data_IF_900579369496
#
_entry.id   IF_900579369496
#
_cell.length_a   1.000
_cell.length_b   1.000
_cell.length_c   1.000
_cell.angle_alpha   90.00
_cell.angle_beta   90.00
_cell.angle_gamma   90.00
#
_symmetry.space_group_name_H-M   'P 1'
#
loop_
_entity.id
_entity.type
_entity.pdbx_description
1 polymer ?
#
# COMPACT_ATOMS: atom_id res chain seq x y z
N UNK A 1 -2.14 22.32 7.38
CA UNK A 1 -0.88 22.06 7.62
C UNK A 1 0.32 20.96 7.07
N UNK A 2 1.10 21.49 6.15
CA UNK A 2 1.41 20.76 5.71
C UNK A 2 2.41 19.40 6.24
N UNK A 3 2.47 19.42 7.60
CA UNK A 3 3.09 17.89 8.01
C UNK A 3 2.00 17.07 8.05
N UNK A 4 0.74 17.24 7.83
CA UNK A 4 -0.24 16.01 8.29
C UNK A 4 -0.40 15.48 6.75
N UNK A 5 0.01 16.06 5.53
CA UNK A 5 -0.17 15.38 4.30
C UNK A 5 0.94 14.42 4.01
N UNK A 6 2.07 14.81 4.70
CA UNK A 6 3.13 14.00 4.31
C UNK A 6 2.54 12.36 4.45
N UNK A 7 2.58 12.67 6.06
CA UNK A 7 2.14 11.17 6.74
C UNK A 7 -0.05 10.65 6.32
N UNK A 8 -0.48 11.28 5.15
CA UNK A 8 -1.74 10.99 4.74
C UNK A 8 -1.19 10.54 2.92
N UNK A 9 0.05 10.55 2.53
CA UNK A 9 0.37 10.56 1.26
C UNK A 9 1.28 9.65 1.29
N UNK A 10 1.93 8.95 2.28
CA UNK A 10 2.28 7.70 2.70
C UNK A 10 1.28 6.02 2.25
N UNK A 11 0.05 6.57 2.82
CA UNK A 11 -0.68 5.53 3.44
C UNK A 11 -2.02 5.55 2.68
N UNK A 12 -2.02 6.58 1.69
CA UNK A 12 -3.75 6.96 0.62
C UNK A 12 -2.78 6.78 -0.84
N UNK A 13 -3.82 6.45 -1.97
CA UNK A 13 -3.24 6.70 -3.16
C UNK A 13 -4.76 7.41 -4.12
N UNK A 14 -4.63 8.42 -4.50
CA UNK A 14 -5.46 8.88 -5.89
C UNK A 14 -6.67 7.73 -5.73
N UNK A 15 -6.43 6.40 -6.32
CA UNK A 15 -7.25 5.64 -6.36
C UNK A 15 -8.36 5.22 -5.53
N UNK A 16 -7.61 5.20 -4.14
CA UNK A 16 -8.41 4.90 -3.08
C UNK A 16 -9.91 5.49 -2.69
N UNK A 17 -9.50 7.12 -3.56
CA UNK A 17 -11.13 7.43 -2.97
C UNK A 17 -11.87 7.27 -4.49
N UNK A 18 -13.55 6.76 -4.28
CA UNK A 18 -14.56 6.21 -4.48
C UNK A 18 -15.00 7.71 -5.48
N UNK A 19 -14.99 8.97 -5.02
CA UNK A 19 -15.45 9.70 -6.44
C UNK A 19 -14.62 10.02 -7.43
N UNK A 20 -14.42 10.04 -8.20
CA UNK A 20 -13.17 10.66 -9.38
C UNK A 20 -12.87 12.72 -8.99
N UNK A 21 -13.82 12.68 -9.02
CA UNK A 21 -13.31 13.98 -8.09
C UNK A 21 -12.59 14.39 -7.10
N UNK A 22 -12.79 13.31 -6.11
CA UNK A 22 -11.82 13.20 -5.01
C UNK A 22 -10.52 12.89 -5.46
N UNK A 23 -10.36 11.82 -6.60
CA UNK A 23 -9.24 11.36 -6.89
C UNK A 23 -8.56 12.37 -7.63
N UNK A 24 -8.44 13.18 -8.63
CA UNK A 24 -8.94 14.90 -8.66
C UNK A 24 -7.60 15.46 -7.94
N UNK A 25 -8.66 15.80 -6.64
CA UNK A 25 -8.36 16.50 -6.05
C UNK A 25 -7.29 16.22 -5.56
N UNK A 26 -7.13 14.77 -5.33
CA UNK A 26 -6.02 14.24 -4.27
C UNK A 26 -4.50 14.25 -4.99
N UNK A 27 -4.69 13.59 -6.24
CA UNK A 27 -3.88 13.76 -7.31
C UNK A 27 -2.52 15.52 -7.22
N UNK A 28 -3.48 15.90 -7.50
CA UNK A 28 -3.35 17.27 -7.80
C UNK A 28 -2.66 17.82 -6.47
N UNK A 29 -3.15 17.67 -5.34
CA UNK A 29 -2.30 18.03 -3.84
C UNK A 29 -1.46 17.27 -3.52
N UNK A 30 -0.77 15.74 -4.44
CA UNK A 30 0.34 15.29 -4.61
C UNK A 30 1.35 15.71 -4.82
N UNK A 31 1.07 16.16 -6.11
CA UNK A 31 1.68 16.79 -7.03
C UNK A 31 2.23 18.41 -6.48
N UNK A 32 1.12 19.12 -5.70
CA UNK A 32 1.73 20.25 -5.09
C UNK A 32 2.81 20.24 -4.18
N UNK A 33 2.27 18.95 -3.23
CA UNK A 33 3.39 18.30 -2.77
C UNK A 33 4.80 18.04 -2.85
N UNK A 34 5.02 16.98 -4.15
CA UNK A 34 6.05 17.22 -4.35
C UNK A 34 6.45 18.14 -5.12
N UNK A 35 6.36 19.27 -5.69
CA UNK A 35 6.72 20.28 -6.01
C UNK A 35 6.82 20.97 -4.88
N UNK A 36 6.65 21.30 -3.57
CA UNK A 36 7.15 22.04 -2.57
C UNK A 36 5.59 23.39 -2.48
N UNK A 37 4.77 22.85 -3.16
CA UNK A 37 3.93 24.42 -3.42
C UNK A 37 3.08 24.30 -1.92
N UNK A 38 2.65 25.47 -1.54
CA UNK A 38 1.54 25.66 -0.62
C UNK A 38 -0.04 24.51 -1.13
N UNK A 39 -0.30 23.73 -0.58
CA UNK A 39 -1.46 23.33 -0.56
C UNK A 39 -2.82 24.03 0.16
N UNK A 40 -3.59 24.47 -0.30
CA UNK A 40 -4.70 25.36 0.01
C UNK A 40 -5.41 25.45 -1.23
N UNK A 41 -6.70 25.65 -0.80
CA UNK A 41 -7.88 25.89 -2.01
C UNK A 41 -7.40 26.97 -3.06
N UNK A 42 -7.02 27.99 -2.72
CA UNK A 42 -6.55 28.68 -4.06
C UNK A 42 -5.35 28.39 -4.59
N UNK A 43 -4.39 27.69 -3.90
CA UNK A 43 -2.98 27.41 -5.28
C UNK A 43 -4.02 25.77 -5.40
N UNK A 44 -4.81 25.06 -5.00
CA UNK A 44 -5.47 24.06 -5.82
C UNK A 44 -6.07 24.07 -6.95
N UNK A 45 -6.99 25.32 -6.66
CA UNK A 45 -8.04 25.93 -7.99
C UNK A 45 -7.12 26.24 -9.02
N UNK A 46 -5.78 26.76 -8.90
CA UNK A 46 -5.13 27.46 -9.69
C UNK A 46 -4.61 26.32 -10.44
N UNK A 47 -3.61 24.95 -9.59
CA UNK A 47 -3.29 23.85 -10.66
C UNK A 47 -4.29 23.75 -11.00
N UNK A 48 -5.22 23.30 -10.68
CA UNK A 48 -6.90 22.31 -11.55
C UNK A 48 -6.93 23.24 -12.62
N UNK A 49 -7.22 24.47 -12.41
CA UNK A 49 -7.88 25.47 -13.54
C UNK A 49 -6.49 25.16 -14.65
N UNK A 50 -5.51 24.87 -14.55
CA UNK A 50 -3.48 25.39 -15.35
C UNK A 50 -4.06 23.69 -15.99
N UNK A 51 -4.51 22.76 -15.30
CA UNK A 51 -4.48 21.29 -15.77
C UNK A 51 -5.83 21.30 -16.78
N UNK A 52 -6.96 22.42 -16.77
CA UNK A 52 -8.22 21.85 -17.40
C UNK A 52 -8.92 21.06 -16.61
N UNK A 53 -8.79 20.79 -15.31
CA UNK A 53 -9.84 19.53 -14.52
C UNK A 53 -10.28 20.56 -13.38
N UNK A 54 -10.58 21.52 -13.30
CA UNK A 54 -11.31 22.24 -12.11
C UNK A 54 -12.85 21.63 -12.58
N UNK A 55 -13.25 21.68 -13.45
CA UNK A 55 -15.04 21.31 -13.51
C UNK A 55 -15.64 19.52 -13.45
N UNK A 56 -14.00 19.15 -13.93
CA UNK A 56 -13.90 17.44 -13.91
C UNK A 56 -13.81 17.06 -11.87
N UNK A 57 -13.43 18.16 -11.28
CA UNK A 57 -12.90 18.37 -9.84
C UNK A 57 -13.99 18.78 -9.23
N UNK A 58 -15.45 18.80 -10.00
CA UNK A 58 -16.71 19.12 -8.85
C UNK A 58 -16.95 20.83 -8.97
N UNK A 59 -15.92 21.42 -9.50
CA UNK A 59 -15.69 23.09 -9.71
C UNK A 59 -15.81 23.60 -8.75
N UNK A 60 -16.17 25.14 -8.69
CA UNK A 60 -15.28 26.13 -7.41
C UNK A 60 -16.13 25.88 -6.11
N UNK A 61 -17.01 25.84 -6.83
CA UNK A 61 -18.73 25.51 -5.77
C UNK A 61 -18.61 24.47 -4.55
N UNK A 62 -17.98 23.25 -5.50
CA UNK A 62 -17.83 21.74 -4.45
C UNK A 62 -16.42 22.16 -3.69
N UNK A 63 -15.36 22.62 -4.32
CA UNK A 63 -13.94 22.71 -3.50
C UNK A 63 -14.15 23.75 -2.23
N UNK A 64 -14.57 24.77 -2.15
CA UNK A 64 -15.56 25.76 -1.25
C UNK A 64 -16.61 24.70 -0.60
N UNK A 65 -17.54 23.86 -0.69
CA UNK A 65 -18.38 23.22 0.08
C UNK A 65 -17.46 22.39 0.96
N UNK A 66 -16.18 21.42 0.33
CA UNK A 66 -15.65 20.56 0.86
C UNK A 66 -14.39 21.69 2.07
N UNK A 67 -14.05 22.56 1.43
CA UNK A 67 -13.34 23.25 2.73
C UNK A 67 -14.40 23.65 3.43
N UNK A 68 -15.34 24.34 3.62
CA UNK A 68 -16.42 24.74 5.02
C UNK A 68 -17.13 23.62 5.72
N UNK A 69 -17.18 22.22 5.43
CA UNK A 69 -17.40 20.92 5.97
C UNK A 69 -15.93 20.31 6.62
N UNK A 70 -14.88 20.95 6.28
CA UNK A 70 -13.19 19.99 6.91
C UNK A 70 -13.47 20.73 8.14
N UNK A 71 -13.75 20.24 9.07
CA UNK A 71 -14.21 20.32 10.56
C UNK A 71 -12.74 19.90 11.25
N UNK A 72 -11.84 20.31 11.51
CA UNK A 72 -10.84 19.86 12.19
C UNK A 72 -9.80 18.70 11.48
N UNK A 73 -8.27 18.32 11.99
CA UNK A 73 -7.41 17.38 11.89
C UNK A 73 -7.19 16.12 12.62
N UNK A 74 -8.22 16.27 13.84
CA UNK A 74 -7.56 15.90 15.09
C UNK A 74 -7.84 13.92 14.37
N UNK A 75 -8.55 13.67 13.28
CA UNK A 75 -9.12 12.05 12.97
C UNK A 75 -8.16 11.76 11.73
N UNK A 76 -7.67 12.52 10.91
CA UNK A 76 -7.22 12.28 9.46
C UNK A 76 -7.23 10.93 9.32
N UNK A 77 -5.82 10.68 10.18
CA UNK A 77 -5.36 9.28 9.76
C UNK A 77 -6.27 8.00 10.28
N UNK A 78 -7.21 8.21 11.06
CA UNK A 78 -8.42 7.16 11.51
C UNK A 78 -9.22 7.31 10.10
N UNK A 79 -9.60 8.46 9.42
CA UNK A 79 -10.46 8.27 8.05
C UNK A 79 -9.06 8.13 6.83
N UNK A 80 -8.26 7.77 6.73
CA UNK A 80 -7.38 7.49 6.24
C UNK A 80 -7.24 5.93 6.08
N UNK A 81 -7.65 5.18 7.08
CA UNK A 81 -7.50 4.12 7.12
C UNK A 81 -8.60 3.43 6.55
N UNK A 82 -9.85 3.97 6.85
CA UNK A 82 -11.36 4.10 6.70
C UNK A 82 -11.39 3.52 4.95
N UNK A 83 -11.01 4.67 4.48
CA UNK A 83 -10.72 4.88 2.97
C UNK A 83 -10.03 4.03 2.63
N UNK A 84 -8.53 3.71 2.87
CA UNK A 84 -8.06 2.61 2.76
C UNK A 84 -8.76 1.11 2.67
N UNK A 85 -9.05 1.18 3.79
CA UNK A 85 -10.02 -0.25 4.12
C UNK A 85 -10.97 -0.38 2.91
N UNK A 86 -11.72 0.25 2.73
CA UNK A 86 -13.07 0.81 1.80
C UNK A 86 -12.25 0.22 0.41
N UNK A 87 -11.64 1.16 -0.12
CA UNK A 87 -10.83 0.74 -1.23
C UNK A 87 -10.11 -0.60 -1.32
N UNK A 88 -9.69 -1.38 -0.49
CA UNK A 88 -9.00 -2.70 -0.45
C UNK A 88 -10.21 -3.72 -1.03
N UNK A 89 -11.68 -3.39 -0.28
CA UNK A 89 -12.53 -4.08 -0.09
C UNK A 89 -12.98 -3.82 -2.03
N UNK A 90 -13.36 -2.51 -2.46
CA UNK A 90 -14.26 -2.78 -3.48
C UNK A 90 -12.87 -3.04 -4.66
N UNK A 91 -11.59 -3.37 -4.70
CA UNK A 91 -10.61 -3.47 -5.35
C UNK A 91 -10.84 -5.50 -5.69
N UNK A 92 -10.95 -5.52 -4.65
CA UNK A 92 -11.01 -7.38 -4.05
C UNK A 92 -12.98 -7.74 -4.76
N UNK A 93 -13.67 -7.13 -4.68
CA UNK A 93 -14.86 -7.30 -5.62
C UNK A 93 -14.88 -7.07 -6.56
N UNK A 94 -14.09 -6.00 -7.35
CA UNK A 94 -13.99 -6.03 -8.87
C UNK A 94 -12.59 -7.12 -9.63
N UNK A 95 -11.84 -7.43 -8.56
CA UNK A 95 -11.17 -8.79 -9.18
C UNK A 95 -11.97 -10.04 -8.85
N UNK A 96 -12.55 -10.27 -8.16
CA UNK A 96 -13.26 -11.44 -7.68
C UNK A 96 -14.21 -11.48 -9.15
N UNK A 97 -15.09 -10.09 -9.31
CA UNK A 97 -15.72 -10.32 -10.88
C UNK A 97 -14.89 -10.36 -12.36
N UNK A 98 -13.40 -10.21 -12.24
CA UNK A 98 -13.30 -10.40 -13.10
C UNK A 98 -12.94 -12.02 -13.44
N UNK A 99 -12.04 -12.87 -12.36
CA UNK A 99 -11.97 -13.96 -12.27
C UNK A 99 -13.04 -14.77 -12.72
N UNK A 100 -14.06 -14.44 -11.83
CA UNK A 100 -15.74 -15.11 -12.14
C UNK A 100 -15.77 -14.93 -14.12
N UNK A 101 -15.74 -14.10 -14.50
CA UNK A 101 -15.90 -13.56 -15.81
C UNK A 101 -15.44 -14.34 -16.87
N UNK A 102 -13.55 -14.83 -16.26
CA UNK A 102 -12.54 -15.28 -17.05
C UNK A 102 -12.85 -16.94 -16.64
N UNK A 103 -13.71 -17.25 -16.06
CA UNK A 103 -14.19 -18.57 -15.82
C UNK A 103 -15.06 -19.26 -16.64
N UNK A 104 -16.10 -18.08 -16.55
CA UNK A 104 -17.07 -18.06 -17.92
C UNK A 104 -16.47 -18.13 -19.20
N UNK A 105 -15.60 -16.83 -19.75
CA UNK A 105 -15.45 -17.08 -20.90
C UNK A 105 -14.12 -17.16 -20.70
N UNK A 106 -13.47 -18.40 -20.69
CA UNK A 106 -11.90 -18.67 -20.94
C UNK A 106 -11.39 -17.85 -22.42
N UNK A 107 -11.69 -18.11 -23.14
CA UNK A 107 -11.48 -17.28 -24.95
C UNK A 107 -10.57 -18.60 -25.04
N UNK A 108 -10.78 -20.08 -24.72
CA UNK A 108 -9.66 -20.85 -25.25
C UNK A 108 -8.40 -21.06 -24.61
N UNK A 109 -8.24 -20.64 -23.18
CA UNK A 109 -7.43 -20.57 -22.46
C UNK A 109 -7.74 -21.89 -21.74
N UNK A 110 -6.63 -22.62 -21.01
CA UNK A 110 -6.43 -23.52 -20.31
C UNK A 110 -6.85 -23.35 -18.73
N UNK A 111 -7.73 -24.08 -17.89
CA UNK A 111 -7.60 -23.99 -16.59
C UNK A 111 -6.95 -23.48 -15.69
N UNK A 112 -5.34 -23.76 -16.49
CA UNK A 112 -4.31 -23.81 -15.40
C UNK A 112 -4.06 -21.88 -15.53
N UNK A 113 -4.04 -21.32 -16.79
CA UNK A 113 -3.58 -20.31 -17.10
C UNK A 113 -4.45 -19.28 -16.76
N UNK A 114 -5.58 -19.57 -16.54
CA UNK A 114 -6.89 -19.01 -15.70
C UNK A 114 -6.58 -19.03 -14.53
N UNK A 115 -5.93 -19.84 -13.73
CA UNK A 115 -6.20 -19.80 -12.34
C UNK A 115 -4.58 -19.26 -11.86
N UNK A 116 -3.62 -19.48 -12.52
CA UNK A 116 -2.24 -18.46 -12.85
C UNK A 116 -2.76 -16.94 -12.65
N UNK A 117 -3.19 -16.64 -13.81
CA UNK A 117 -3.57 -14.91 -13.81
C UNK A 117 -4.64 -14.53 -12.40
N UNK A 118 -5.37 -15.11 -11.55
CA UNK A 118 -6.47 -15.03 -10.75
C UNK A 118 -5.61 -14.61 -9.29
N UNK A 119 -4.23 -15.86 -9.57
CA UNK A 119 -3.51 -16.19 -8.25
C UNK A 119 -2.71 -14.64 -8.35
N UNK A 120 -2.46 -14.49 -9.29
CA UNK A 120 -1.51 -13.01 -9.87
C UNK A 120 -2.65 -11.76 -9.21
N UNK A 121 -3.88 -11.45 -10.00
CA UNK A 121 -4.57 -10.45 -9.49
C UNK A 121 -5.28 -10.32 -8.14
N UNK A 122 -5.44 -11.59 -7.77
CA UNK A 122 -5.51 -11.58 -5.85
C UNK A 122 -4.30 -10.55 -5.51
N UNK A 123 -3.26 -11.57 -5.63
CA UNK A 123 -1.47 -11.22 -4.87
C UNK A 123 -1.33 -9.78 -5.20
N UNK A 124 -1.73 -8.69 -6.33
CA UNK A 124 -1.49 -7.53 -6.44
C UNK A 124 -2.46 -6.74 -5.45
N UNK A 125 -3.52 -7.13 -5.40
CA UNK A 125 -3.99 -6.52 -3.79
C UNK A 125 -3.10 -6.28 -3.12
N UNK A 126 -2.56 -7.29 -2.55
CA UNK A 126 -1.93 -7.82 -1.09
C UNK A 126 -0.55 -6.55 -0.97
N UNK A 127 0.05 -6.68 -2.64
CA UNK A 127 1.39 -5.67 -3.06
C UNK A 127 1.18 -4.63 -2.96
N UNK A 128 -0.11 -3.94 -3.10
CA UNK A 128 -0.37 -2.74 -3.28
C UNK A 128 -0.38 -1.97 -1.93
N UNK A 129 -0.72 -3.09 -0.75
CA UNK A 129 -0.37 -2.18 0.79
C UNK A 129 1.03 -1.03 0.91
N UNK A 130 1.00 -0.55 0.83
CA UNK A 130 1.98 0.47 1.72
C UNK A 130 2.80 -0.18 2.66
N UNK A 131 3.72 -1.12 2.33
CA UNK A 131 3.97 -1.65 3.77
C UNK A 131 4.67 -1.07 4.80
N UNK A 132 3.45 -1.34 5.86
CA UNK A 132 3.65 -0.75 7.12
C UNK A 132 4.62 -0.90 7.99
N UNK A 133 5.75 -1.23 7.11
CA UNK A 133 7.34 -0.49 7.13
C UNK A 133 7.73 0.74 6.80
N UNK A 134 7.06 1.86 7.19
CA UNK A 134 8.22 2.80 7.03
C UNK A 134 9.38 2.46 7.57
N UNK A 135 10.22 3.27 7.46
CA UNK A 135 11.55 2.94 8.34
C UNK A 135 11.72 2.42 9.76
N UNK A 136 11.81 1.55 9.86
CA UNK A 136 11.43 0.63 10.77
C UNK A 136 12.43 1.10 11.80
N UNK A 137 12.82 1.77 13.32
CA UNK A 137 13.82 2.43 13.92
C UNK A 137 14.78 1.30 13.91
N UNK A 138 16.15 1.40 13.77
CA UNK A 138 16.91 0.33 13.73
C UNK A 138 17.05 -0.26 15.01
N UNK A 139 16.39 0.32 16.32
CA UNK A 139 16.68 -0.18 17.85
C UNK A 139 15.74 -1.20 17.78
N UNK A 140 14.54 -1.83 17.63
CA UNK A 140 13.68 -2.84 17.85
C UNK A 140 14.98 -3.93 16.50
N UNK A 141 15.27 -3.50 15.29
CA UNK A 141 15.63 -4.99 14.67
C UNK A 141 16.97 -4.88 15.34
N UNK A 142 17.85 -3.92 16.07
CA UNK A 142 19.29 -4.37 16.59
C UNK A 142 18.88 -5.24 17.83
N UNK A 143 17.73 -5.02 18.81
CA UNK A 143 17.47 -5.96 19.56
C UNK A 143 17.24 -6.90 18.88
N UNK A 144 16.37 -7.30 18.19
CA UNK A 144 15.82 -8.68 17.34
C UNK A 144 17.39 -9.09 16.59
N UNK A 145 18.16 -9.01 16.73
CA UNK A 145 19.73 -9.37 16.19
C UNK A 145 20.55 -9.85 17.15
N UNK A 146 20.08 -8.74 18.03
CA UNK A 146 21.57 -9.16 18.95
C UNK A 146 21.39 -10.66 19.86
N UNK A 147 19.71 -10.69 20.32
CA UNK A 147 18.59 -12.12 20.61
C UNK A 147 19.00 -13.13 19.73
N UNK A 148 19.01 -13.04 18.55
CA UNK A 148 19.21 -13.84 17.52
C UNK A 148 20.61 -14.34 18.02
N UNK A 149 21.58 -13.63 17.78
CA UNK A 149 23.47 -13.73 18.05
C UNK A 149 23.38 -14.56 19.59
N UNK A 150 22.44 -14.51 20.42
CA UNK A 150 22.91 -14.82 21.74
C UNK A 150 21.83 -16.59 21.92
N UNK A 151 21.26 -16.57 20.88
CA UNK A 151 20.28 -17.94 20.67
C UNK A 151 21.33 -18.68 20.15
N UNK A 152 21.73 -18.45 18.78
CA UNK A 152 23.25 -18.81 18.30
C UNK A 152 23.93 -19.65 19.04
N UNK A 153 24.81 -18.08 19.86
CA UNK A 153 25.84 -18.62 20.75
C UNK A 153 25.62 -19.63 21.93
N UNK A 154 24.18 -19.54 22.02
CA UNK A 154 23.73 -20.98 23.00
C UNK A 154 23.89 -22.00 22.44
N UNK A 155 23.69 -22.24 21.51
CA UNK A 155 23.59 -23.98 21.02
C UNK A 155 25.08 -24.26 20.60
N UNK A 156 25.10 -25.71 21.74
CA UNK A 156 26.44 -26.16 21.36
C UNK A 156 26.52 -27.21 19.98
N UNK A 157 25.85 -26.84 18.86
CA UNK A 157 26.54 -27.59 17.79
C UNK A 157 26.35 -26.40 16.36
N UNK A 158 26.78 -27.05 15.41
CA UNK A 158 27.46 -26.16 14.31
C UNK A 158 25.91 -26.28 13.75
N UNK A 159 25.24 -26.57 14.29
CA UNK A 159 23.39 -26.92 13.76
C UNK A 159 22.64 -25.67 13.54
N UNK A 160 22.36 -24.71 12.84
CA UNK A 160 21.62 -23.72 13.58
C UNK A 160 19.99 -23.22 12.82
N UNK A 161 20.04 -24.57 11.57
CA UNK A 161 18.75 -25.09 10.90
C UNK A 161 18.36 -26.18 11.58
N UNK A 162 17.19 -26.66 10.23
CA UNK A 162 16.50 -27.39 10.17
C UNK A 162 17.52 -28.71 9.59
N UNK A 163 17.87 -29.79 10.26
CA UNK A 163 19.09 -30.77 10.02
C UNK A 163 18.09 -31.81 8.22
N UNK A 164 18.91 -32.00 7.74
CA UNK A 164 18.69 -32.50 6.11
C UNK A 164 18.36 -33.73 6.23
N UNK A 165 19.23 -34.31 7.01
CA UNK A 165 19.55 -35.95 8.00
C UNK A 165 21.00 -36.34 6.82
N UNK A 166 21.30 -35.54 6.40
CA UNK A 166 22.86 -35.80 5.91
C UNK A 166 23.67 -35.33 6.26
N UNK A 167 24.93 -35.76 7.05
CA UNK A 167 25.86 -34.90 8.09
C UNK A 167 26.46 -34.06 7.37
N UNK A 168 27.54 -34.59 6.12
CA UNK A 168 27.64 -33.34 5.05
C UNK A 168 27.40 -32.87 4.51
N UNK A 169 26.05 -32.57 4.51
CA UNK A 169 25.29 -31.38 3.52
C UNK A 169 24.96 -30.24 4.60
N UNK A 170 24.85 -31.07 6.85
CA UNK A 170 24.57 -30.67 7.95
C UNK A 170 25.71 -29.54 7.62
N UNK A 171 26.67 -30.11 8.28
CA UNK A 171 27.68 -29.48 8.16
C UNK A 171 28.29 -28.41 7.29
N UNK A 172 28.10 -28.64 6.13
CA UNK A 172 28.42 -27.61 5.13
C UNK A 172 27.56 -26.03 5.01
N UNK A 173 26.25 -26.35 5.51
CA UNK A 173 24.82 -25.74 5.23
C UNK A 173 24.57 -24.93 6.64
N UNK A 174 25.07 -25.27 7.34
CA UNK A 174 24.42 -25.66 9.37
C UNK A 174 22.71 -25.85 9.26
N UNK A 175 22.44 -26.58 8.19
CA UNK A 175 20.87 -27.04 8.28
C UNK A 175 20.10 -26.06 7.39
N UNK A 176 19.03 -26.08 7.09
CA UNK A 176 17.99 -25.52 6.07
C UNK A 176 17.63 -24.66 7.22
N UNK A 177 17.42 -23.28 6.53
CA UNK A 177 17.03 -22.08 7.80
C UNK A 177 15.42 -21.96 7.13
N UNK A 178 14.86 -20.95 7.74
CA UNK A 178 12.99 -20.43 7.70
C UNK A 178 12.98 -19.74 5.94
N UNK A 179 14.26 -19.63 5.22
CA UNK A 179 14.09 -18.51 4.25
C UNK A 179 14.82 -19.64 2.48
N UNK A 180 15.19 -20.59 2.99
CA UNK A 180 15.76 -21.55 2.08
C UNK A 180 15.11 -21.98 1.04
#
# INVERSE_FOLDING_TARGET
>A
DNTEWDNLADVLLPEDFYRPEHQIIFRVMSQQSEDRSPIDVVTLMGSLNSLNELESAGGIEYLSELTDNARGTANIHAYAEIIRERAILRRLISVANGIANSGYNTGGKKAAVVLDEAEQEVFSIADERPQDQGPVPINPLLSKAVDRIDELAGLDGSLTGLSTGFTDLDEMTSGWQKSD
#
